data_IF_969629608113
#
_entry.id   IF_969629608113
#
_cell.length_a   1.000
_cell.length_b   1.000
_cell.length_c   1.000
_cell.angle_alpha   90.00
_cell.angle_beta   90.00
_cell.angle_gamma   90.00
#
_symmetry.space_group_name_H-M   'P 1'
#
loop_
_entity.id
_entity.type
_entity.pdbx_description
1 polymer ?
#
# COMPACT_ATOMS: atom_id res chain seq x y z
N UNK A 1 24.40 10.58 28.03
CA UNK A 1 24.92 11.16 27.27
C UNK A 1 25.02 9.99 26.17
N UNK A 2 24.43 10.21 25.03
CA UNK A 2 23.89 9.06 24.21
C UNK A 2 25.24 9.16 22.80
N UNK A 3 25.40 8.05 22.41
CA UNK A 3 26.46 7.45 21.61
C UNK A 3 26.97 8.51 20.75
N UNK A 4 28.19 8.77 20.56
CA UNK A 4 28.83 10.27 19.26
C UNK A 4 29.43 9.14 18.16
N UNK A 5 28.56 9.44 16.68
CA UNK A 5 29.15 8.86 15.69
C UNK A 5 30.14 10.07 14.81
N UNK A 6 31.51 9.01 14.51
CA UNK A 6 32.17 9.80 13.73
C UNK A 6 32.10 9.34 12.28
N UNK A 7 32.04 9.98 11.34
CA UNK A 7 31.88 10.11 9.69
C UNK A 7 33.38 10.17 8.93
N UNK A 8 34.17 9.14 8.49
CA UNK A 8 35.44 9.44 8.32
C UNK A 8 35.17 9.61 6.54
N UNK A 9 36.50 9.92 6.29
CA UNK A 9 36.35 10.45 4.96
C UNK A 9 36.23 9.61 3.81
N UNK A 10 36.56 8.51 4.28
CA UNK A 10 35.90 7.10 3.21
C UNK A 10 34.46 7.29 3.29
N UNK A 11 33.44 7.98 4.07
CA UNK A 11 32.11 7.52 3.81
C UNK A 11 31.33 6.63 5.28
N UNK A 12 32.62 6.22 6.03
CA UNK A 12 32.05 4.82 6.88
C UNK A 12 31.79 5.72 8.39
N UNK A 13 30.76 5.54 8.76
CA UNK A 13 30.13 6.21 10.30
C UNK A 13 31.37 5.13 11.14
N UNK A 14 31.84 5.34 12.03
CA UNK A 14 32.25 4.61 13.55
C UNK A 14 32.36 5.29 14.92
N UNK A 15 31.45 4.72 15.38
CA UNK A 15 30.92 4.64 17.09
C UNK A 15 32.39 5.33 17.67
N UNK A 16 32.45 6.30 18.27
CA UNK A 16 33.45 7.35 18.87
C UNK A 16 33.05 6.72 20.54
N UNK A 17 33.91 5.96 20.76
CA UNK A 17 34.29 5.60 21.75
C UNK A 17 35.09 6.60 22.96
N UNK A 18 34.75 6.98 24.13
CA UNK A 18 35.47 8.09 24.41
C UNK A 18 36.86 7.80 25.54
N UNK A 19 37.48 8.53 24.78
CA UNK A 19 38.70 8.05 25.67
C UNK A 19 38.92 7.71 27.20
N UNK A 20 39.31 6.46 27.58
CA UNK A 20 38.99 5.91 29.02
C UNK A 20 38.37 4.05 28.92
N UNK A 21 37.59 4.44 28.05
CA UNK A 21 36.67 2.99 27.86
C UNK A 21 37.05 2.09 27.01
N UNK A 22 38.56 1.83 26.79
CA UNK A 22 39.16 0.53 25.88
C UNK A 22 38.65 -0.36 26.65
N UNK A 23 37.46 -1.27 26.00
CA UNK A 23 37.41 -2.61 26.38
C UNK A 23 38.73 -3.46 26.02
N UNK A 24 38.60 -4.29 26.66
CA UNK A 24 39.90 -5.55 27.12
C UNK A 24 40.14 -5.85 25.24
N UNK A 25 41.29 -6.12 24.94
CA UNK A 25 41.90 -6.25 23.39
C UNK A 25 40.84 -7.78 22.90
N UNK A 26 40.35 -7.42 21.75
CA UNK A 26 39.72 -8.47 21.65
C UNK A 26 40.83 -9.67 20.53
N UNK A 27 40.60 -10.55 20.93
CA UNK A 27 41.72 -11.66 21.14
C UNK A 27 41.87 -11.91 19.52
N UNK A 28 42.77 -11.95 19.09
CA UNK A 28 43.53 -12.35 17.69
C UNK A 28 42.57 -13.85 17.06
N UNK A 29 41.70 -13.63 16.51
CA UNK A 29 41.28 -15.05 16.20
C UNK A 29 41.66 -15.29 14.77
N UNK A 30 42.98 -16.20 15.29
CA UNK A 30 43.79 -17.01 13.81
C UNK A 30 42.34 -17.98 13.24
N UNK A 31 42.28 -17.30 11.71
CA UNK A 31 41.33 -18.44 10.73
C UNK A 31 42.49 -19.89 10.75
N UNK A 32 42.00 -20.49 11.38
CA UNK A 32 41.82 -22.28 11.31
C UNK A 32 40.98 -23.13 10.12
N UNK A 33 41.33 -23.27 9.28
CA UNK A 33 40.92 -24.48 8.47
C UNK A 33 40.96 -25.80 9.32
N UNK A 34 40.12 -26.54 9.40
CA UNK A 34 40.03 -27.73 10.07
C UNK A 34 38.31 -28.62 10.41
N UNK A 35 38.40 -29.60 9.16
CA UNK A 35 37.99 -30.41 9.25
C UNK A 35 37.87 -31.15 10.57
N UNK A 36 36.84 -31.59 11.05
CA UNK A 36 36.87 -32.78 12.27
C UNK A 36 35.39 -33.27 12.86
N UNK A 37 35.52 -34.18 12.27
CA UNK A 37 34.11 -34.96 12.93
C UNK A 37 34.25 -35.02 14.56
N UNK A 38 32.50 -35.21 15.48
CA UNK A 38 32.39 -35.67 16.57
C UNK A 38 33.12 -35.11 17.41
N UNK A 39 31.97 -34.76 18.92
CA UNK A 39 31.87 -34.99 20.37
C UNK A 39 30.86 -34.35 20.90
N UNK A 40 29.95 -35.23 21.67
CA UNK A 40 28.86 -35.00 22.44
C UNK A 40 29.49 -34.42 23.58
N UNK A 41 29.10 -33.56 24.17
CA UNK A 41 29.13 -32.90 25.51
C UNK A 41 28.64 -31.97 25.97
N UNK A 42 27.28 -32.90 27.01
CA UNK A 42 26.85 -31.76 27.61
C UNK A 42 27.69 -30.53 28.30
N UNK A 43 27.13 -29.61 28.41
CA UNK A 43 27.28 -28.32 29.28
C UNK A 43 26.33 -27.13 29.28
N UNK A 44 26.12 -26.96 30.29
CA UNK A 44 24.91 -25.63 31.01
C UNK A 44 25.28 -24.52 30.32
N UNK A 45 24.78 -24.08 29.38
CA UNK A 45 25.35 -22.58 28.77
C UNK A 45 24.25 -21.66 29.44
N UNK A 46 24.53 -21.03 30.56
CA UNK A 46 23.79 -20.44 30.98
C UNK A 46 24.15 -19.17 29.99
N UNK A 47 22.71 -18.90 29.68
CA UNK A 47 22.07 -17.72 28.52
C UNK A 47 22.38 -16.37 28.89
N UNK A 48 24.15 -15.71 28.52
CA UNK A 48 24.70 -14.57 28.50
C UNK A 48 24.48 -14.03 27.19
N UNK A 49 23.18 -13.86 26.72
CA UNK A 49 22.81 -12.95 25.81
C UNK A 49 23.44 -11.92 25.22
N UNK A 50 24.82 -11.24 25.67
CA UNK A 50 25.59 -10.46 25.60
C UNK A 50 25.72 -10.15 24.31
N UNK A 51 24.81 -8.96 23.64
CA UNK A 51 25.70 -8.38 22.70
C UNK A 51 26.62 -8.53 21.63
N UNK A 52 26.27 -8.78 21.01
CA UNK A 52 26.48 -8.33 18.86
C UNK A 52 25.18 -8.95 17.96
N UNK A 53 24.57 -8.76 18.35
CA UNK A 53 23.09 -8.53 17.48
C UNK A 53 23.51 -7.88 16.37
N UNK A 54 23.65 -8.31 14.90
CA UNK A 54 24.23 -7.21 14.15
C UNK A 54 23.00 -6.70 13.73
N UNK A 55 23.15 -5.44 13.98
CA UNK A 55 21.83 -3.73 13.85
C UNK A 55 21.25 -4.33 12.52
N UNK A 56 21.92 -5.22 11.30
CA UNK A 56 20.90 -5.69 9.75
C UNK A 56 20.27 -6.43 10.10
N UNK A 57 19.86 -7.25 11.07
CA UNK A 57 18.80 -8.35 11.40
C UNK A 57 17.35 -7.54 12.04
N UNK A 58 17.90 -6.33 12.87
CA UNK A 58 16.28 -6.19 13.51
C UNK A 58 15.80 -4.99 12.20
N UNK A 59 16.71 -4.30 11.29
CA UNK A 59 16.21 -3.56 10.53
C UNK A 59 15.29 -4.28 9.45
N UNK A 60 15.85 -5.25 9.02
CA UNK A 60 15.29 -6.05 8.27
C UNK A 60 13.82 -6.68 8.82
N UNK A 61 13.26 -7.12 10.28
CA UNK A 61 12.27 -7.64 10.90
C UNK A 61 11.25 -6.20 11.19
N UNK A 62 11.91 -5.18 11.36
CA UNK A 62 11.00 -3.59 11.38
C UNK A 62 10.40 -3.07 9.91
N UNK A 63 11.41 -3.64 9.06
CA UNK A 63 10.57 -3.53 7.81
C UNK A 63 9.93 -4.19 7.36
N UNK A 64 10.02 -5.72 7.63
CA UNK A 64 8.71 -6.31 7.52
C UNK A 64 7.27 -6.53 7.79
N UNK A 65 7.90 -6.32 9.12
CA UNK A 65 6.56 -5.53 10.22
C UNK A 65 5.69 -4.50 9.49
N UNK A 66 6.43 -3.46 9.17
CA UNK A 66 5.41 -2.10 8.35
C UNK A 66 5.08 -2.76 6.90
N UNK A 67 5.46 -3.53 6.29
CA UNK A 67 4.73 -4.41 4.97
C UNK A 67 3.53 -5.30 5.61
N UNK A 68 3.74 -5.85 6.35
CA UNK A 68 2.09 -6.77 6.72
C UNK A 68 1.14 -5.48 7.64
N UNK A 69 1.52 -4.71 7.94
CA UNK A 69 0.45 -3.98 8.29
C UNK A 69 -0.10 -2.99 7.00
N UNK A 70 1.20 -2.62 6.60
CA UNK A 70 0.32 -2.00 5.33
C UNK A 70 -0.47 -2.91 4.20
N UNK A 71 -0.36 -3.97 3.89
CA UNK A 71 -1.05 -5.30 3.22
C UNK A 71 -2.34 -5.39 4.06
N UNK A 72 -2.50 -5.60 5.19
CA UNK A 72 -3.69 -5.14 5.81
C UNK A 72 -4.95 -4.06 5.57
N UNK A 73 -4.02 -3.05 6.05
CA UNK A 73 -4.65 -1.77 6.06
C UNK A 73 -5.25 -1.63 4.25
N UNK A 74 -4.55 -1.78 3.38
CA UNK A 74 -4.29 -1.77 1.94
C UNK A 74 -5.89 -2.39 1.67
N UNK A 75 -5.97 -3.92 2.32
CA UNK A 75 -7.14 -4.79 1.89
C UNK A 75 -8.41 -4.16 2.76
N UNK A 76 -8.31 -3.96 4.21
CA UNK A 76 -9.15 -3.01 4.58
C UNK A 76 -9.94 -2.27 3.40
N UNK A 77 -9.08 -1.46 2.84
CA UNK A 77 -9.43 -0.42 1.87
C UNK A 77 -10.33 -0.61 0.62
N UNK A 78 -9.70 -1.66 0.42
CA UNK A 78 -9.73 -1.96 -1.06
C UNK A 78 -11.58 -2.85 -0.84
N UNK A 79 -11.99 -3.51 0.76
CA UNK A 79 -12.77 -4.46 0.95
C UNK A 79 -13.87 -3.34 1.27
N UNK A 80 -13.53 -2.34 1.99
CA UNK A 80 -14.40 -1.27 2.08
C UNK A 80 -14.79 -0.21 0.61
N UNK A 81 -14.06 0.07 0.09
CA UNK A 81 -14.35 0.23 -1.08
C UNK A 81 -15.18 -0.46 -2.28
N UNK A 82 -15.18 -1.84 -2.10
CA UNK A 82 -15.53 -2.49 -2.75
C UNK A 82 -17.07 -2.50 -2.43
N UNK A 83 -17.36 -3.11 -1.52
CA UNK A 83 -18.47 -2.80 -0.43
C UNK A 83 -19.62 -1.35 -0.50
N UNK A 84 -18.69 -0.23 -0.30
CA UNK A 84 -19.29 1.07 -1.14
C UNK A 84 -20.16 0.84 -2.92
N UNK A 85 -18.98 0.73 -3.51
CA UNK A 85 -19.50 0.47 -5.27
C UNK A 85 -20.73 -1.17 -5.16
N UNK A 86 -20.31 -2.30 -4.54
CA UNK A 86 -21.97 -2.84 -4.47
C UNK A 86 -22.81 -2.65 -4.25
N UNK A 87 -22.74 -1.17 -2.92
CA UNK A 87 -23.81 -0.83 -2.70
C UNK A 87 -24.51 0.50 -3.53
N UNK A 88 -23.56 0.85 -4.27
CA UNK A 88 -24.00 1.55 -5.52
C UNK A 88 -24.80 1.07 -6.86
N UNK A 89 -23.91 -0.12 -7.09
CA UNK A 89 -24.58 -0.67 -8.02
C UNK A 89 -26.00 -1.29 -7.83
N UNK A 90 -25.70 -1.57 -6.99
CA UNK A 90 -27.36 -1.92 -6.10
C UNK A 90 -27.99 -0.96 -6.13
N UNK A 91 -28.28 0.29 -5.71
CA UNK A 91 -29.28 1.10 -5.16
C UNK A 91 -29.03 1.76 -7.01
N UNK A 92 -28.29 1.67 -7.96
CA UNK A 92 -28.36 2.29 -9.34
C UNK A 92 -29.29 1.24 -10.03
N UNK A 93 -28.96 -0.37 -10.31
CA UNK A 93 -29.97 -1.27 -10.52
C UNK A 93 -31.63 -0.72 -9.67
N UNK A 94 -31.88 -0.38 -8.50
CA UNK A 94 -32.90 -0.25 -8.03
C UNK A 94 -33.77 0.82 -8.76
N UNK A 95 -32.60 1.99 -8.58
CA UNK A 95 -33.30 3.45 -9.22
C UNK A 95 -33.58 2.94 -10.82
N UNK A 96 -32.90 2.11 -11.63
CA UNK A 96 -33.57 1.91 -12.98
C UNK A 96 -34.70 1.43 -13.09
N UNK A 97 -34.98 0.15 -11.82
CA UNK A 97 -36.32 -0.91 -11.99
C UNK A 97 -37.37 0.05 -11.78
N UNK A 98 -37.07 0.85 -10.55
CA UNK A 98 -38.22 1.95 -10.23
C UNK A 98 -39.32 2.47 -10.89
N UNK A 99 -37.43 3.13 -12.22
CA UNK A 99 -38.37 4.04 -13.14
C UNK A 99 -38.89 5.24 -12.95
N UNK A 100 -39.02 5.91 -11.35
CA UNK A 100 -38.74 6.61 -10.95
C UNK A 100 -37.55 7.89 -10.97
N UNK A 101 -36.25 7.46 -11.52
CA UNK A 101 -34.92 7.78 -11.77
C UNK A 101 -34.91 8.46 -13.00
N UNK A 102 -35.32 7.84 -14.23
CA UNK A 102 -35.67 8.36 -15.59
C UNK A 102 -36.67 9.54 -15.61
N UNK A 103 -37.81 9.57 -14.48
CA UNK A 103 -38.75 10.87 -14.27
C UNK A 103 -37.97 12.12 -14.24
N UNK A 104 -37.17 11.68 -13.10
CA UNK A 104 -36.19 13.12 -12.66
C UNK A 104 -34.96 13.72 -13.20
N UNK A 105 -34.58 12.20 -14.00
CA UNK A 105 -33.35 12.52 -14.97
C UNK A 105 -34.01 13.25 -16.03
N UNK A 106 -35.12 12.77 -16.65
CA UNK A 106 -35.67 13.69 -17.50
C UNK A 106 -36.09 14.67 -17.31
N UNK A 107 -36.38 15.51 -16.15
CA UNK A 107 -36.97 16.62 -16.11
C UNK A 107 -35.71 17.48 -15.31
N UNK A 108 -34.42 17.07 -15.18
CA UNK A 108 -32.98 17.97 -14.56
C UNK A 108 -32.86 17.90 -16.44
N UNK A 109 -32.61 17.31 -17.40
CA UNK A 109 -32.91 17.39 -19.01
C UNK A 109 -34.14 17.61 -20.14
N UNK A 110 -34.71 18.09 -19.21
CA UNK A 110 -35.89 18.46 -19.95
C UNK A 110 -35.68 19.27 -21.11
N UNK A 111 -34.53 20.32 -20.92
CA UNK A 111 -34.50 21.02 -22.09
C UNK A 111 -33.91 20.92 -23.01
N UNK A 112 -33.05 19.11 -23.54
CA UNK A 112 -32.98 19.08 -24.61
C UNK A 112 -33.81 17.67 -25.22
N UNK A 113 -34.77 17.00 -25.24
CA UNK A 113 -36.30 16.56 -25.18
C UNK A 113 -35.44 15.33 -25.56
N UNK A 114 -34.63 14.19 -24.67
CA UNK A 114 -33.99 13.36 -24.96
C UNK A 114 -35.40 12.10 -25.14
N UNK A 115 -34.94 11.37 -26.22
CA UNK A 115 -35.93 9.96 -25.92
C UNK A 115 -35.57 9.03 -25.58
N UNK A 116 -36.77 8.47 -24.42
CA UNK A 116 -36.35 8.04 -23.08
C UNK A 116 -35.92 6.57 -22.97
N UNK A 117 -35.98 5.74 -24.57
CA UNK A 117 -34.95 4.34 -24.39
C UNK A 117 -33.98 5.00 -24.56
N UNK A 118 -33.22 6.19 -25.42
CA UNK A 118 -31.71 6.80 -25.11
C UNK A 118 -31.13 6.52 -24.03
N UNK A 119 -31.99 7.24 -22.94
CA UNK A 119 -31.26 8.03 -21.61
C UNK A 119 -31.38 6.46 -21.06
N UNK A 120 -32.29 5.63 -20.59
CA UNK A 120 -32.01 4.39 -19.96
C UNK A 120 -31.05 3.53 -20.75
N UNK A 121 -31.02 3.30 -21.99
CA UNK A 121 -29.36 3.04 -23.16
C UNK A 121 -27.93 3.54 -22.29
N UNK A 122 -28.06 4.62 -22.31
CA UNK A 122 -26.76 5.30 -21.75
C UNK A 122 -26.44 5.12 -20.63
N UNK A 123 -28.18 5.03 -19.66
CA UNK A 123 -27.50 4.81 -18.01
C UNK A 123 -26.98 3.22 -17.97
N UNK A 124 -27.54 2.36 -18.71
CA UNK A 124 -26.82 0.72 -18.83
C UNK A 124 -25.53 1.00 -19.37
N UNK A 125 -25.48 1.52 -20.09
CA UNK A 125 -23.93 1.47 -21.08
C UNK A 125 -22.85 2.19 -19.76
N UNK A 126 -23.17 3.10 -18.92
CA UNK A 126 -22.85 3.65 -17.89
C UNK A 126 -22.01 2.57 -16.99
N UNK A 127 -23.17 1.51 -16.81
CA UNK A 127 -23.27 1.13 -15.18
C UNK A 127 -22.41 -0.24 -15.95
N UNK A 128 -22.42 -0.62 -17.18
CA UNK A 128 -21.61 -1.83 -17.84
C UNK A 128 -20.25 -1.44 -17.50
N UNK A 129 -19.74 -0.48 -18.10
CA UNK A 129 -18.83 0.32 -18.29
C UNK A 129 -17.95 -0.17 -16.44
N UNK A 130 -18.90 0.79 -15.69
CA UNK A 130 -18.63 0.69 -14.67
C UNK A 130 -17.71 -0.29 -13.88
N UNK A 131 -19.31 -0.97 -14.12
CA UNK A 131 -18.78 -3.48 -13.48
C UNK A 131 -17.97 -3.62 -13.78
N UNK A 132 -17.70 -3.36 -15.39
CA UNK A 132 -16.25 -4.28 -16.19
C UNK A 132 -15.06 -3.50 -15.57
N UNK A 133 -14.72 -1.92 -15.35
CA UNK A 133 -13.69 -1.56 -15.12
C UNK A 133 -13.37 -1.94 -13.76
N UNK A 134 -14.01 -1.95 -12.87
CA UNK A 134 -14.57 -2.43 -11.41
C UNK A 134 -14.06 -4.13 -10.94
N UNK A 135 -14.32 -4.96 -12.50
CA UNK A 135 -14.13 -6.20 -12.45
C UNK A 135 -12.57 -6.25 -12.81
N UNK A 136 -12.18 -5.48 -13.48
CA UNK A 136 -10.43 -5.55 -14.01
C UNK A 136 -9.44 -5.04 -12.94
N UNK A 137 -10.13 -3.42 -12.26
CA UNK A 137 -9.17 -3.31 -11.14
C UNK A 137 -9.34 -4.16 -9.67
N UNK A 138 -10.28 -4.71 -9.68
CA UNK A 138 -10.53 -5.54 -8.43
C UNK A 138 -9.30 -6.82 -8.73
N UNK A 139 -9.31 -7.13 -9.92
CA UNK A 139 -8.49 -8.47 -10.22
C UNK A 139 -7.23 -8.57 -10.63
N UNK A 140 -7.09 -7.02 -10.97
CA UNK A 140 -5.34 -6.51 -10.81
C UNK A 140 -4.98 -6.13 -9.41
N UNK A 141 -6.12 -5.64 -8.35
CA UNK A 141 -5.60 -5.72 -7.17
C UNK A 141 -5.46 -7.04 -6.27
N UNK A 142 -6.49 -8.12 -6.46
CA UNK A 142 -5.95 -9.81 -6.39
C UNK A 142 -4.49 -10.04 -6.98
N UNK A 143 -4.54 -10.21 -7.85
CA UNK A 143 -3.37 -10.20 -8.60
C UNK A 143 -2.23 -9.63 -7.88
N UNK A 144 -2.17 -7.95 -7.49
CA UNK A 144 -0.96 -7.45 -6.68
C UNK A 144 -0.74 -7.98 -5.64
N UNK A 145 -1.98 -8.50 -4.14
CA UNK A 145 -1.92 -8.92 -3.47
C UNK A 145 -1.44 -10.49 -3.32
N UNK A 146 -1.36 -11.06 -4.30
CA UNK A 146 -0.70 -12.63 -4.43
C UNK A 146 0.52 -12.64 -4.99
N UNK A 147 1.12 -11.94 -5.87
CA UNK A 147 2.10 -11.27 -6.40
C UNK A 147 3.54 -11.16 -5.70
N UNK A 148 2.87 -10.25 -4.71
CA UNK A 148 3.72 -9.15 -3.63
C UNK A 148 4.80 -8.89 -4.67
N UNK A 149 4.95 -8.27 -5.76
CA UNK A 149 5.49 -7.68 -6.73
C UNK A 149 5.54 -6.23 -6.53
N UNK A 150 6.47 -5.36 -6.83
CA UNK A 150 6.29 -3.99 -6.31
C UNK A 150 5.99 -3.36 -7.66
N UNK A 151 5.93 -3.97 -8.59
CA UNK A 151 5.54 -3.74 -10.47
C UNK A 151 4.06 -3.57 -9.99
N UNK A 152 3.57 -4.60 -9.93
CA UNK A 152 2.06 -4.73 -9.53
C UNK A 152 1.13 -3.52 -9.24
N UNK A 153 1.55 -3.05 -8.34
CA UNK A 153 1.12 -1.98 -7.63
C UNK A 153 1.58 -1.08 -8.51
N UNK A 154 2.26 -0.55 -9.02
CA UNK A 154 2.43 0.53 -10.21
C UNK A 154 1.03 0.38 -10.95
N UNK A 155 0.67 -0.73 -11.95
CA UNK A 155 -0.09 -0.72 -12.49
C UNK A 155 -1.55 -0.72 -11.63
N UNK A 156 -1.42 -1.14 -10.57
CA UNK A 156 -2.89 -0.94 -9.91
C UNK A 156 -2.77 0.85 -9.14
N UNK A 157 -2.17 1.23 -9.21
CA UNK A 157 -2.02 3.33 -8.67
C UNK A 157 -2.17 3.76 -9.97
N UNK A 158 -1.81 3.12 -11.39
CA UNK A 158 -2.20 3.97 -13.05
C UNK A 158 -3.28 3.63 -13.15
N UNK A 159 -3.98 2.55 -12.82
CA UNK A 159 -5.67 2.25 -12.97
C UNK A 159 -6.25 2.57 -11.56
N UNK A 160 -6.02 2.80 -10.57
CA UNK A 160 -6.43 3.87 -9.90
C UNK A 160 -6.97 5.28 -10.28
N UNK A 161 -6.01 6.14 -10.43
CA UNK A 161 -5.95 7.05 -11.19
C UNK A 161 -7.05 7.47 -12.39
N UNK A 162 -7.34 6.21 -12.56
CA UNK A 162 -7.94 6.67 -14.05
C UNK A 162 -9.37 6.11 -13.68
N UNK A 163 -9.68 5.26 -12.46
CA UNK A 163 -10.82 5.07 -11.67
C UNK A 163 -11.38 6.44 -10.84
N UNK A 164 -10.39 7.16 -10.69
CA UNK A 164 -10.55 8.65 -10.03
C UNK A 164 -11.13 9.86 -10.90
N UNK A 165 -10.27 9.55 -11.86
CA UNK A 165 -10.92 10.61 -13.03
C UNK A 165 -12.43 10.11 -13.40
N UNK A 166 -12.41 8.99 -13.94
CA UNK A 166 -13.68 8.72 -14.32
C UNK A 166 -15.10 8.99 -13.59
N UNK A 167 -14.62 8.47 -12.34
CA UNK A 167 -15.33 8.54 -10.67
C UNK A 167 -15.99 10.05 -10.85
N UNK A 168 -14.82 11.14 -11.11
CA UNK A 168 -15.27 12.05 -11.06
C UNK A 168 -16.09 13.09 -11.79
N UNK A 169 -15.95 12.95 -13.61
CA UNK A 169 -17.02 12.78 -14.33
C UNK A 169 -18.23 11.86 -14.03
N UNK A 170 -18.27 11.07 -13.78
CA UNK A 170 -19.46 10.56 -12.90
C UNK A 170 -20.69 11.75 -11.95
N UNK A 171 -19.49 11.68 -10.61
CA UNK A 171 -20.05 12.54 -9.52
C UNK A 171 -20.64 14.24 -10.42
N UNK A 172 -19.95 14.02 -11.85
CA UNK A 172 -20.44 15.41 -11.96
C UNK A 172 -22.21 14.85 -12.45
N UNK A 173 -22.75 13.86 -12.70
CA UNK A 173 -24.38 13.34 -13.28
C UNK A 173 -24.84 12.93 -12.14
N UNK A 174 -24.29 12.53 -10.92
CA UNK A 174 -25.59 12.55 -9.93
C UNK A 174 -24.61 12.67 -8.68
N UNK A 175 -25.32 13.59 -7.65
CA UNK A 175 -24.78 13.67 -6.37
C UNK A 175 -24.44 12.31 -5.20
N UNK A 176 -24.89 11.53 -5.66
CA UNK A 176 -24.59 9.95 -4.96
C UNK A 176 -23.17 9.91 -4.99
N UNK A 177 -22.26 9.77 -6.15
CA UNK A 177 -21.28 9.50 -6.74
C UNK A 177 -20.25 10.63 -6.04
N UNK A 178 -20.29 11.42 -5.29
CA UNK A 178 -19.61 12.44 -4.61
C UNK A 178 -18.89 11.50 -3.53
N UNK A 179 -19.95 10.74 -2.63
CA UNK A 179 -19.42 10.17 -1.74
C UNK A 179 -18.24 8.74 -1.84
N UNK A 180 -18.80 8.15 -3.09
CA UNK A 180 -17.30 6.81 -3.61
C UNK A 180 -16.47 7.82 -4.47
N UNK A 181 -16.21 8.52 -4.87
CA UNK A 181 -15.81 9.67 -4.92
C UNK A 181 -14.50 10.36 -3.95
N UNK A 182 -15.19 10.41 -2.77
CA UNK A 182 -14.27 10.70 -1.72
C UNK A 182 -13.57 8.99 -1.40
N UNK A 183 -14.14 8.27 -1.31
CA UNK A 183 -13.31 7.03 -0.78
C UNK A 183 -12.75 6.31 -1.86
N UNK A 184 -12.43 6.83 -2.76
CA UNK A 184 -11.58 6.75 -4.12
C UNK A 184 -9.87 7.58 -3.68
N UNK A 185 -10.61 8.94 -3.46
CA UNK A 185 -9.55 10.08 -3.47
C UNK A 185 -8.76 9.25 -1.95
N UNK A 186 -9.59 9.11 -0.97
CA UNK A 186 -8.90 8.98 0.73
C UNK A 186 -7.94 7.49 0.15
N UNK A 187 -8.65 6.45 -0.35
CA UNK A 187 -7.48 5.23 -1.27
C UNK A 187 -6.12 5.71 -2.11
N UNK A 188 -6.18 6.71 -2.56
CA UNK A 188 -5.70 7.64 -3.69
C UNK A 188 -4.18 7.72 -2.64
N UNK A 189 -4.53 8.93 -1.62
CA UNK A 189 -4.06 9.79 -0.83
C UNK A 189 -3.35 8.66 0.13
N UNK A 190 -3.82 7.31 0.42
CA UNK A 190 -3.25 6.45 1.09
C UNK A 190 -2.01 6.29 0.63
N UNK A 191 -2.42 5.29 -0.56
CA UNK A 191 -1.20 5.10 -1.36
C UNK A 191 -0.33 6.32 -1.62
N UNK A 192 -0.29 7.29 -2.00
CA UNK A 192 0.48 8.59 -2.16
C UNK A 192 1.68 8.81 -1.06
N UNK A 193 0.82 9.41 0.24
CA UNK A 193 1.62 9.08 1.06
C UNK A 193 2.15 7.92 1.66
N UNK A 194 2.00 6.95 1.49
CA UNK A 194 3.21 5.55 1.15
C UNK A 194 4.53 5.69 0.75
N UNK A 195 4.01 6.38 -0.95
CA UNK A 195 5.33 6.64 -1.66
C UNK A 195 6.11 7.62 -1.28
N UNK A 196 5.74 8.75 -0.84
CA UNK A 196 6.30 10.01 -0.19
C UNK A 196 7.08 9.36 1.13
N UNK A 197 6.80 8.96 1.45
CA UNK A 197 7.21 7.91 2.95
C UNK A 197 8.30 7.25 2.61
N UNK A 198 8.58 6.30 1.31
CA UNK A 198 9.70 5.47 1.00
C UNK A 198 10.46 6.65 0.48
N UNK A 199 10.09 7.33 -0.49
CA UNK A 199 11.07 8.20 -0.81
C UNK A 199 12.06 9.07 0.32
N UNK A 200 11.54 9.82 1.03
CA UNK A 200 12.18 10.11 2.47
C UNK A 200 12.61 9.35 2.98
N UNK A 201 13.01 8.15 3.22
CA UNK A 201 13.94 7.36 3.62
C UNK A 201 14.90 6.58 2.50
N UNK A 202 14.85 6.89 1.40
CA UNK A 202 15.89 6.85 0.20
C UNK A 202 16.66 7.87 -0.31
N UNK A 203 15.77 8.99 -0.13
CA UNK A 203 16.95 10.59 -0.08
C UNK A 203 17.77 10.78 1.31
N UNK A 204 17.32 10.39 2.71
CA UNK A 204 18.02 10.45 3.72
C UNK A 204 19.43 9.93 3.76
N UNK A 205 19.39 8.53 3.11
CA UNK A 205 20.79 7.74 2.37
C UNK A 205 21.54 8.41 1.40
N UNK A 206 21.64 9.36 1.03
CA UNK A 206 22.31 10.21 0.03
C UNK A 206 23.02 11.61 0.36
N UNK A 207 23.10 11.63 1.79
CA UNK A 207 23.96 12.52 2.31
C UNK A 207 24.94 12.22 3.50
#
# INVERSE_FOLDING_TARGET
QGPIFVQNPDGTITEGVPAGLAGPPKPHRGRALGLGLGAAGDADSSSSRAASEPPAVSLQEEVDYMYTCHERIMLLLLLAQLSFEALYVLEYVLRIKDGTSAVELTAMYARLNPHPTLVTTILWGILTLEVVYGAVYYALAGQALWTKRSSSFKALANAGVVGIVGLALLAYVDKFNLIIFFAHLLSYLYARLHEDAAALRTGSCRG
#
